data_IF_241566160267
#
_entry.id   IF_241566160267
#
_cell.length_a   1.000
_cell.length_b   1.000
_cell.length_c   1.000
_cell.angle_alpha   90.00
_cell.angle_beta   90.00
_cell.angle_gamma   90.00
#
_symmetry.space_group_name_H-M   'P 1'
#
loop_
_entity.id
_entity.type
_entity.pdbx_description
1 polymer ?
#
# COMPACT_ATOMS: atom_id res chain seq x y z
N UNK A 1 9.17 -44.39 17.09
CA UNK A 1 9.06 -44.41 18.28
C UNK A 1 8.55 -43.17 18.18
N UNK A 2 7.19 -42.73 18.99
CA UNK A 2 6.73 -41.50 19.36
C UNK A 2 7.41 -40.59 19.80
N UNK A 3 7.81 -39.39 19.17
CA UNK A 3 8.80 -38.23 20.42
C UNK A 3 8.24 -38.06 21.40
N UNK A 4 8.92 -38.26 22.33
CA UNK A 4 8.39 -37.79 23.60
C UNK A 4 8.44 -35.99 23.31
N UNK A 5 7.30 -35.30 23.93
CA UNK A 5 6.75 -34.21 23.67
C UNK A 5 7.43 -33.39 25.12
N UNK A 6 8.64 -33.22 25.13
CA UNK A 6 9.44 -32.07 26.67
C UNK A 6 9.11 -30.91 26.90
N UNK A 7 8.07 -30.08 25.74
CA UNK A 7 7.59 -28.84 26.17
C UNK A 7 6.45 -29.20 26.93
N UNK A 8 5.17 -30.01 26.36
CA UNK A 8 4.43 -30.29 26.68
C UNK A 8 4.63 -31.16 28.32
N UNK A 9 5.68 -31.68 28.86
CA UNK A 9 6.14 -31.91 30.12
C UNK A 9 6.38 -30.64 30.97
N UNK A 10 7.07 -29.74 30.80
CA UNK A 10 7.22 -28.33 30.71
C UNK A 10 5.76 -27.84 31.42
N UNK A 11 4.76 -27.73 30.35
CA UNK A 11 4.11 -26.85 30.96
C UNK A 11 2.87 -27.70 31.52
N UNK A 12 2.92 -28.42 31.95
CA UNK A 12 2.08 -29.41 32.84
C UNK A 12 2.79 -29.09 34.23
N UNK A 13 4.07 -29.43 34.22
CA UNK A 13 5.11 -29.05 35.67
C UNK A 13 4.46 -27.35 36.41
N UNK A 14 4.67 -26.58 35.09
CA UNK A 14 4.46 -24.86 35.14
C UNK A 14 3.16 -24.79 35.63
N UNK A 15 2.15 -25.35 35.12
CA UNK A 15 0.85 -25.43 35.08
C UNK A 15 0.71 -25.89 37.05
N UNK A 16 0.87 -26.87 36.97
CA UNK A 16 0.63 -27.31 38.10
C UNK A 16 1.54 -26.45 39.65
N UNK A 17 2.52 -25.95 38.92
CA UNK A 17 3.30 -25.02 40.14
C UNK A 17 2.59 -23.51 40.60
N UNK A 18 2.00 -23.07 39.44
CA UNK A 18 1.44 -22.04 39.52
C UNK A 18 -0.02 -22.11 40.02
N UNK A 19 -1.05 -23.43 40.02
CA UNK A 19 -1.73 -23.76 40.67
C UNK A 19 -1.29 -23.58 42.30
N UNK A 20 -0.49 -24.48 42.84
CA UNK A 20 0.06 -24.41 44.44
C UNK A 20 0.63 -23.14 44.58
N UNK A 21 0.57 -22.70 43.84
CA UNK A 21 1.68 -21.09 43.98
C UNK A 21 0.31 -20.11 44.50
N UNK A 22 -1.14 -20.29 43.44
CA UNK A 22 -2.58 -19.67 44.04
C UNK A 22 -2.85 -20.38 44.82
N UNK A 23 -3.02 -21.23 45.16
CA UNK A 23 -3.72 -22.30 46.55
C UNK A 23 -2.72 -21.72 47.76
N UNK A 24 -1.34 -21.47 47.73
CA UNK A 24 -0.64 -20.66 48.91
C UNK A 24 -0.52 -19.20 49.22
N UNK A 25 -1.71 -18.72 48.23
CA UNK A 25 -2.03 -17.23 48.14
C UNK A 25 -0.58 -16.73 48.21
N UNK A 26 0.22 -17.17 47.34
CA UNK A 26 1.58 -16.25 47.30
C UNK A 26 1.41 -15.29 45.92
N UNK A 27 0.20 -15.01 45.13
CA UNK A 27 -0.12 -14.05 44.51
C UNK A 27 -0.69 -13.44 45.06
N UNK A 28 -1.16 -13.38 46.43
CA UNK A 28 -2.25 -12.43 47.30
C UNK A 28 -1.72 -11.62 47.55
N UNK A 29 -0.42 -11.26 47.63
CA UNK A 29 0.30 -9.75 48.32
C UNK A 29 1.40 -9.18 47.13
N UNK A 30 1.31 -9.34 45.85
CA UNK A 30 2.10 -9.31 44.51
C UNK A 30 2.05 -7.12 45.04
N UNK A 31 3.30 -6.40 44.56
CA UNK A 31 3.42 -5.06 44.68
C UNK A 31 2.82 -4.60 43.41
N UNK A 32 1.76 -4.04 43.57
CA UNK A 32 1.10 -3.35 42.28
C UNK A 32 -0.48 -4.29 42.92
N UNK A 33 -0.58 -5.56 43.04
CA UNK A 33 -2.04 -5.65 43.18
C UNK A 33 -2.86 -5.01 43.56
N UNK A 34 -3.93 -4.92 42.59
CA UNK A 34 -5.46 -3.98 42.28
C UNK A 34 -4.52 -2.61 42.18
N UNK A 35 -3.76 -1.89 41.60
CA UNK A 35 -3.28 -0.93 41.44
C UNK A 35 -3.56 -0.72 39.63
N UNK A 36 -3.27 0.45 38.96
CA UNK A 36 -3.32 0.60 37.34
C UNK A 36 -1.89 0.29 37.16
N UNK A 37 -1.76 -0.66 36.36
CA UNK A 37 -0.22 -0.90 35.28
C UNK A 37 0.07 0.26 35.19
N UNK A 38 1.09 0.92 35.58
CA UNK A 38 2.10 1.84 35.05
C UNK A 38 2.97 1.32 33.87
N UNK A 39 2.21 0.92 32.37
CA UNK A 39 3.18 0.61 30.97
C UNK A 39 3.49 1.71 30.49
N UNK A 40 5.25 2.08 31.08
CA UNK A 40 5.41 3.16 30.11
C UNK A 40 5.03 2.74 28.38
N UNK A 41 4.66 3.52 28.13
CA UNK A 41 3.76 3.86 26.83
C UNK A 41 5.67 3.76 25.46
N UNK A 42 6.27 3.65 25.95
CA UNK A 42 7.98 3.57 25.18
C UNK A 42 8.50 2.50 25.77
N UNK A 43 8.00 1.35 26.20
CA UNK A 43 8.99 0.29 27.10
C UNK A 43 9.44 -0.31 25.78
N UNK A 44 9.22 -0.39 24.68
CA UNK A 44 10.27 -0.93 23.45
C UNK A 44 10.96 -0.27 23.04
N UNK A 45 10.98 1.36 23.54
CA UNK A 45 11.94 2.13 23.40
C UNK A 45 13.48 2.14 23.37
N UNK A 46 14.44 1.75 23.39
CA UNK A 46 15.85 2.20 23.76
C UNK A 46 15.50 3.69 24.71
N UNK A 47 16.49 3.31 25.82
CA UNK A 47 16.70 4.55 26.31
C UNK A 47 17.08 5.94 25.89
N UNK A 48 17.97 5.76 24.86
CA UNK A 48 18.77 6.86 24.26
C UNK A 48 18.19 7.61 23.09
N UNK A 49 16.90 6.75 22.87
CA UNK A 49 16.08 7.52 21.77
C UNK A 49 14.18 7.85 22.36
N UNK A 50 14.53 7.06 23.54
CA UNK A 50 12.85 7.24 24.14
C UNK A 50 12.38 9.36 23.95
N UNK A 51 13.84 10.22 24.09
CA UNK A 51 13.21 11.93 24.06
C UNK A 51 13.10 11.68 22.42
N UNK A 52 13.82 11.40 21.47
CA UNK A 52 13.82 11.52 19.90
C UNK A 52 12.35 11.15 19.29
N UNK A 53 11.70 9.77 20.44
CA UNK A 53 10.29 9.22 20.09
C UNK A 53 9.47 9.70 20.68
N UNK A 54 9.33 10.47 21.86
CA UNK A 54 8.57 11.26 22.64
C UNK A 54 8.23 12.28 21.78
N UNK A 55 9.45 13.23 21.27
CA UNK A 55 9.21 14.38 20.35
C UNK A 55 8.57 14.23 19.27
N UNK A 56 9.03 13.18 18.44
CA UNK A 56 7.84 12.68 17.33
C UNK A 56 6.57 12.27 17.32
N UNK A 57 6.10 12.11 18.62
CA UNK A 57 5.21 11.23 18.95
C UNK A 57 4.24 12.63 19.26
N UNK A 58 4.81 13.37 20.11
CA UNK A 58 4.40 14.89 20.66
C UNK A 58 3.77 15.72 19.65
N UNK A 59 4.92 15.85 18.15
CA UNK A 59 5.13 16.85 17.32
C UNK A 59 3.48 16.68 16.51
N UNK A 60 3.08 15.55 16.46
CA UNK A 60 1.57 14.85 15.29
C UNK A 60 2.60 15.02 14.47
N UNK A 61 3.48 15.06 14.31
CA UNK A 61 4.33 14.85 12.60
C UNK A 61 4.04 14.03 11.80
N UNK A 62 3.46 13.37 10.87
CA UNK A 62 3.43 12.20 10.23
C UNK A 62 4.89 12.26 9.38
N UNK A 63 5.43 11.64 9.36
CA UNK A 63 6.46 11.26 8.46
C UNK A 63 6.35 11.81 6.89
N UNK A 64 7.47 11.92 6.01
CA UNK A 64 6.98 12.44 4.63
C UNK A 64 6.44 11.36 3.77
N UNK A 65 6.85 9.70 3.73
CA UNK A 65 5.83 8.66 3.23
C UNK A 65 4.81 8.24 3.64
N UNK A 66 4.37 8.97 5.16
CA UNK A 66 2.46 8.50 5.66
C UNK A 66 2.01 9.29 4.98
N UNK A 67 2.36 10.59 4.68
CA UNK A 67 1.34 11.97 3.78
C UNK A 67 1.90 11.73 2.80
N UNK A 68 2.24 10.97 1.81
CA UNK A 68 2.37 10.44 0.58
C UNK A 68 1.57 9.59 0.58
N UNK A 69 1.48 8.28 1.09
CA UNK A 69 0.72 6.96 1.52
C UNK A 69 -0.99 7.40 1.85
N UNK A 70 -1.42 8.55 2.40
CA UNK A 70 -2.21 9.33 2.50
C UNK A 70 -3.22 9.81 1.23
N UNK A 71 -2.19 10.61 0.63
CA UNK A 71 -2.71 11.29 -0.85
C UNK A 71 -2.76 10.10 -1.88
N UNK A 72 -2.32 9.23 -1.86
CA UNK A 72 -2.35 7.50 -2.45
C UNK A 72 -3.60 7.22 -2.26
N UNK A 73 -3.98 7.25 -1.21
CA UNK A 73 -5.31 6.94 -1.05
C UNK A 73 -6.14 7.76 -1.58
N UNK A 74 -6.32 9.30 -1.50
CA UNK A 74 -7.22 10.13 -1.94
C UNK A 74 -7.01 10.20 -3.29
N UNK A 75 -6.10 10.36 -3.89
CA UNK A 75 -5.54 10.27 -5.49
C UNK A 75 -6.52 8.97 -5.83
N UNK A 76 -6.49 7.74 -5.82
CA UNK A 76 -7.14 6.75 -5.96
C UNK A 76 -8.85 6.71 -5.56
N UNK A 77 -9.31 7.26 -4.47
CA UNK A 77 -10.58 7.45 -4.50
C UNK A 77 -11.13 8.80 -5.63
N UNK A 78 -10.42 9.60 -5.82
CA UNK A 78 -10.63 10.67 -6.65
C UNK A 78 -11.01 9.75 -8.31
N UNK A 79 -10.38 8.80 -8.30
CA UNK A 79 -10.21 7.88 -9.52
C UNK A 79 -11.60 7.08 -9.90
N UNK A 80 -12.00 6.70 -8.55
CA UNK A 80 -13.00 6.19 -8.65
C UNK A 80 -14.49 6.39 -8.49
N UNK A 81 -14.08 7.63 -8.11
CA UNK A 81 -15.17 8.43 -7.83
C UNK A 81 -15.86 9.06 -9.55
N UNK A 82 -14.74 9.62 -10.13
CA UNK A 82 -14.51 9.23 -11.78
C UNK A 82 -15.30 8.51 -12.82
N UNK A 83 -14.64 7.27 -12.40
CA UNK A 83 -15.39 5.99 -12.73
C UNK A 83 -16.98 6.02 -12.21
N UNK A 84 -17.05 5.87 -11.81
CA UNK A 84 -18.54 5.63 -10.82
C UNK A 84 -19.53 6.79 -11.66
N UNK A 85 -19.01 8.35 -12.01
CA UNK A 85 -19.14 9.49 -12.46
C UNK A 85 -19.45 8.95 -14.48
N UNK A 86 -18.17 8.04 -14.78
CA UNK A 86 -18.28 7.68 -16.22
C UNK A 86 -19.93 6.48 -16.65
N UNK A 87 -19.49 5.81 -15.64
CA UNK A 87 -20.70 4.85 -15.39
C UNK A 87 -21.97 5.13 -15.61
N UNK A 88 -22.21 6.24 -15.29
CA UNK A 88 -23.49 6.87 -14.90
C UNK A 88 -24.05 7.89 -15.91
N UNK A 89 -23.02 8.66 -16.36
CA UNK A 89 -23.30 9.30 -17.47
C UNK A 89 -23.27 8.99 -18.87
N UNK A 90 -22.92 8.11 -19.04
CA UNK A 90 -21.97 7.76 -20.40
C UNK A 90 -23.15 7.35 -20.98
N UNK A 91 -24.39 6.30 -20.59
CA UNK A 91 -25.41 6.07 -21.12
C UNK A 91 -26.56 7.09 -21.58
N UNK A 92 -26.46 8.21 -21.12
CA UNK A 92 -26.96 9.41 -21.00
C UNK A 92 -26.45 10.44 -21.98
N UNK A 93 -25.09 10.38 -22.16
CA UNK A 93 -24.52 10.86 -23.39
C UNK A 93 -24.29 10.42 -24.70
N UNK A 94 -23.84 9.43 -25.03
CA UNK A 94 -23.91 8.29 -26.13
C UNK A 94 -24.05 9.22 -27.42
N UNK A 95 -25.73 9.44 -27.29
CA UNK A 95 -26.31 9.98 -28.62
C UNK A 95 -26.54 11.71 -28.67
N UNK A 96 -25.86 12.16 -27.43
CA UNK A 96 -25.61 13.67 -27.78
C UNK A 96 -24.27 14.06 -28.59
N UNK A 97 -24.43 15.31 -29.55
CA UNK A 97 -23.23 15.78 -30.01
C UNK A 97 -22.09 15.96 -29.48
N UNK A 98 -22.15 17.06 -27.98
CA UNK A 98 -21.28 16.98 -27.26
C UNK A 98 -20.91 16.09 -26.72
N UNK A 99 -20.76 14.66 -26.88
CA UNK A 99 -20.26 13.50 -26.08
C UNK A 99 -18.78 13.26 -27.03
N UNK A 100 -18.29 13.76 -28.02
CA UNK A 100 -16.82 13.48 -28.24
C UNK A 100 -15.98 14.15 -26.83
N UNK A 101 -16.48 15.25 -27.11
CA UNK A 101 -15.66 16.56 -25.82
C UNK A 101 -15.66 15.85 -24.84
N UNK A 102 -16.98 15.71 -24.08
CA UNK A 102 -17.27 15.26 -22.82
C UNK A 102 -16.03 14.17 -22.66
N UNK A 103 -16.20 12.97 -23.28
CA UNK A 103 -15.09 11.65 -23.37
C UNK A 103 -13.83 12.30 -23.62
N UNK A 104 -13.59 13.02 -24.40
CA UNK A 104 -11.90 13.30 -24.20
C UNK A 104 -11.10 14.04 -23.11
N UNK A 105 -12.46 15.16 -22.36
CA UNK A 105 -12.06 15.77 -20.73
C UNK A 105 -12.10 14.15 -19.42
N UNK A 106 -12.61 13.17 -20.05
CA UNK A 106 -13.00 12.54 -18.90
C UNK A 106 -11.72 11.38 -19.03
N UNK A 107 -11.35 11.47 -20.30
CA UNK A 107 -10.01 10.18 -20.64
C UNK A 107 -8.83 11.25 -20.00
N UNK A 108 -8.90 12.57 -20.23
CA UNK A 108 -8.00 13.27 -20.02
C UNK A 108 -7.35 13.31 -18.89
N UNK A 109 -8.79 13.36 -17.61
CA UNK A 109 -8.69 13.51 -16.37
C UNK A 109 -8.24 12.22 -15.59
N UNK A 110 -8.87 11.16 -15.88
CA UNK A 110 -8.04 9.67 -15.50
C UNK A 110 -6.97 9.59 -15.92
N UNK A 111 -6.49 9.92 -16.91
CA UNK A 111 -5.10 9.69 -17.29
C UNK A 111 -4.38 10.38 -16.45
N UNK A 112 -4.67 11.94 -16.45
CA UNK A 112 -3.80 12.82 -15.05
C UNK A 112 -3.56 12.42 -14.29
N UNK A 113 -4.90 12.11 -13.39
CA UNK A 113 -4.91 11.04 -12.13
C UNK A 113 -3.90 10.40 -11.91
N UNK A 114 -4.22 9.13 -13.29
CA UNK A 114 -3.46 7.31 -12.49
C UNK A 114 -1.92 7.92 -12.66
N UNK A 115 -1.50 9.05 -13.54
CA UNK A 115 -0.38 9.30 -13.92
C UNK A 115 -0.01 10.46 -12.19
N UNK A 116 -0.62 11.00 -11.81
CA UNK A 116 -0.59 11.44 -10.32
C UNK A 116 0.00 10.36 -9.02
N UNK A 117 -0.91 9.39 -9.69
CA UNK A 117 -1.11 8.60 -8.60
C UNK A 117 0.37 7.69 -8.57
N UNK A 118 0.68 7.30 -10.00
CA UNK A 118 2.14 6.53 -10.23
C UNK A 118 3.73 7.54 -9.90
N UNK A 119 3.19 8.77 -9.81
CA UNK A 119 3.98 9.51 -9.29
C UNK A 119 4.70 9.49 -7.90
N UNK A 120 2.99 9.74 -6.92
CA UNK A 120 2.90 9.41 -5.80
C UNK A 120 3.86 8.30 -5.05
N UNK A 121 3.28 6.94 -5.70
CA UNK A 121 3.85 6.08 -5.76
C UNK A 121 5.56 5.77 -5.80
N UNK A 122 5.83 6.22 -6.55
CA UNK A 122 6.98 6.14 -6.82
C UNK A 122 8.28 6.71 -5.51
N UNK A 123 7.59 8.13 -5.33
CA UNK A 123 7.82 8.74 -3.65
C UNK A 123 7.76 7.88 -2.85
N UNK A 124 6.53 6.77 -2.96
CA UNK A 124 6.32 6.53 -1.33
C UNK A 124 7.56 4.99 -1.45
N UNK A 125 7.48 4.72 -2.62
CA UNK A 125 8.27 3.30 -2.70
C UNK A 125 9.89 3.86 -2.61
N UNK A 126 10.78 4.62 -2.37
CA UNK A 126 11.67 5.56 -2.83
C UNK A 126 11.79 5.73 -1.21
N UNK A 127 10.92 6.53 -0.48
CA UNK A 127 11.06 7.17 1.28
C UNK A 127 10.75 6.26 2.06
N UNK A 128 10.09 5.19 1.53
CA UNK A 128 9.53 4.57 2.59
C UNK A 128 10.69 3.46 3.26
N UNK A 129 10.54 3.17 4.43
CA UNK A 129 11.29 1.93 5.22
C UNK A 129 10.87 0.62 4.52
N UNK A 130 12.19 0.15 3.80
CA UNK A 130 12.10 -1.21 3.86
C UNK A 130 11.38 -2.17 3.74
N UNK A 131 10.86 -2.72 5.38
CA UNK A 131 9.94 -2.99 6.04
C UNK A 131 7.94 -2.91 5.57
N UNK A 132 8.02 -1.68 5.44
CA UNK A 132 6.58 -1.38 4.73
C UNK A 132 6.14 -1.91 2.89
N UNK A 133 4.95 -2.06 3.51
CA UNK A 133 3.90 -2.59 1.87
C UNK A 133 4.50 -1.60 0.96
N UNK A 134 4.93 -2.18 -0.60
CA UNK A 134 4.26 -1.49 -1.65
C UNK A 134 3.49 -1.48 -2.38
N UNK A 135 3.41 -0.25 -2.91
CA UNK A 135 2.65 0.14 -3.82
C UNK A 135 2.53 -0.22 -5.03
N UNK A 136 1.64 -0.72 -5.70
CA UNK A 136 1.86 -1.29 -7.03
C UNK A 136 1.29 0.13 -8.12
N UNK A 137 1.89 0.26 -8.80
CA UNK A 137 1.70 1.48 -9.76
C UNK A 137 0.58 0.56 -11.20
N UNK A 138 0.21 2.12 -11.41
CA UNK A 138 -1.37 2.26 -12.62
C UNK A 138 -0.65 1.44 -13.91
N UNK A 139 -0.99 0.58 -14.47
CA UNK A 139 -0.23 -0.13 -15.92
C UNK A 139 -1.42 0.73 -16.54
N UNK A 140 -0.80 2.24 -16.97
CA UNK A 140 -2.29 3.20 -17.67
C UNK A 140 -2.33 2.59 -19.01
N UNK A 141 -1.18 1.97 -20.09
CA UNK A 141 -1.90 1.52 -21.15
C UNK A 141 -2.87 0.28 -21.39
N UNK A 142 -3.08 -0.52 -20.21
CA UNK A 142 -3.60 -1.49 -19.83
C UNK A 142 -4.94 -1.06 -19.64
N UNK A 143 -5.21 0.13 -18.17
CA UNK A 143 -6.19 0.25 -17.92
C UNK A 143 -7.32 1.19 -18.98
N UNK A 144 -6.42 1.85 -19.53
CA UNK A 144 -7.01 2.59 -20.75
C UNK A 144 -7.40 1.87 -22.04
N UNK A 145 -6.72 0.78 -22.11
CA UNK A 145 -7.63 -0.53 -23.30
C UNK A 145 -8.77 -1.07 -22.82
N UNK A 146 -8.81 -1.42 -20.99
CA UNK A 146 -9.73 -1.85 -20.48
C UNK A 146 -10.97 -0.97 -20.35
N UNK A 147 -11.02 0.94 -20.46
CA UNK A 147 -11.63 1.58 -20.38
C UNK A 147 -12.24 1.64 -22.06
N UNK A 148 -11.75 1.65 -22.50
CA UNK A 148 -11.63 1.77 -24.17
C UNK A 148 -12.61 0.16 -24.12
N UNK A 149 -12.59 -0.62 -24.09
CA UNK A 149 -13.47 -1.99 -24.09
C UNK A 149 -14.92 -1.70 -23.28
N UNK A 150 -14.71 -1.01 -22.17
CA UNK A 150 -15.75 -0.96 -21.28
C UNK A 150 -16.85 0.13 -21.82
N UNK A 151 -16.75 1.19 -22.22
CA UNK A 151 -17.16 2.45 -22.71
C UNK A 151 -16.30 3.01 -24.02
N UNK A 152 -16.81 2.47 -25.47
CA UNK A 152 -16.36 2.30 -26.45
C UNK A 152 -16.67 3.92 -26.64
N UNK A 153 -15.37 4.98 -27.51
CA UNK A 153 -15.05 6.03 -28.02
C UNK A 153 -16.19 6.43 -29.17
N UNK A 154 -16.34 7.78 -29.46
CA UNK A 154 -17.23 7.79 -30.51
C UNK A 154 -16.06 7.99 -31.76
N UNK A 155 -16.74 7.73 -33.03
CA UNK A 155 -15.79 7.38 -34.28
C UNK A 155 -15.16 8.60 -34.61
N UNK A 156 -15.70 9.80 -34.15
CA UNK A 156 -15.14 11.61 -34.52
C UNK A 156 -14.07 11.60 -33.56
N UNK A 157 -13.92 10.89 -32.35
CA UNK A 157 -12.56 11.06 -31.46
C UNK A 157 -11.77 10.51 -31.59
N UNK A 158 -10.34 10.99 -31.86
CA UNK A 158 -8.81 10.47 -31.68
C UNK A 158 -8.08 10.33 -30.67
N UNK A 159 -8.39 9.24 -30.37
CA UNK A 159 -8.16 8.68 -28.58
C UNK A 159 -6.52 8.37 -28.67
N UNK A 160 -5.69 8.54 -29.80
CA UNK A 160 -4.58 8.48 -29.55
C UNK A 160 -3.39 9.37 -29.57
N UNK A 161 -4.11 10.71 -30.00
CA UNK A 161 -3.83 11.97 -30.03
C UNK A 161 -4.22 12.61 -28.50
N UNK A 162 -5.49 12.32 -27.71
CA UNK A 162 -5.94 12.73 -26.15
C UNK A 162 -4.43 11.78 -25.52
N UNK A 163 -4.16 10.28 -25.86
CA UNK A 163 -3.06 10.02 -24.91
C UNK A 163 -1.82 10.68 -25.08
N UNK A 164 -1.61 10.98 -26.59
CA UNK A 164 -0.22 11.74 -26.24
C UNK A 164 -0.10 12.77 -25.76
N UNK A 165 -0.88 14.18 -25.90
CA UNK A 165 -0.95 15.27 -25.37
C UNK A 165 -0.90 15.58 -23.75
N UNK A 166 -1.69 14.04 -23.18
CA UNK A 166 -1.18 13.66 -22.03
C UNK A 166 -0.22 13.57 -21.13
N UNK A 167 0.95 12.82 -22.05
CA UNK A 167 2.08 12.39 -21.64
C UNK A 167 3.65 13.39 -21.92
N UNK A 168 3.03 14.63 -22.19
CA UNK A 168 4.00 15.43 -22.44
C UNK A 168 4.82 16.51 -21.02
N UNK A 169 4.01 15.86 -20.24
CA UNK A 169 4.01 16.47 -18.74
C UNK A 169 4.83 15.74 -17.16
N UNK A 170 4.82 14.61 -17.74
CA UNK A 170 5.96 13.60 -17.10
C UNK A 170 6.42 12.13 -17.31
N UNK A 171 7.87 12.80 -18.31
CA UNK A 171 8.54 11.58 -19.46
C UNK A 171 9.61 11.03 -19.05
N UNK A 172 10.36 11.64 -18.69
CA UNK A 172 11.82 11.76 -18.44
C UNK A 172 12.70 9.87 -17.21
N UNK A 173 11.93 10.27 -16.33
CA UNK A 173 12.24 9.57 -15.09
C UNK A 173 11.55 7.88 -15.54
N UNK A 174 10.24 7.81 -15.77
CA UNK A 174 9.48 6.64 -15.89
C UNK A 174 9.94 5.42 -16.93
N UNK A 175 10.68 5.51 -17.80
CA UNK A 175 10.83 4.96 -18.83
C UNK A 175 11.96 4.33 -18.43
N UNK A 176 13.32 4.56 -17.43
CA UNK A 176 14.06 3.75 -16.94
C UNK A 176 14.08 2.80 -15.72
N UNK A 177 13.10 2.96 -15.10
CA UNK A 177 12.19 2.50 -13.78
C UNK A 177 11.91 1.21 -14.04
N UNK A 178 10.68 1.30 -15.77
CA UNK A 178 10.12 0.02 -15.65
C UNK A 178 11.13 -0.75 -16.39
N UNK A 179 11.96 -0.50 -16.64
CA UNK A 179 13.03 -1.22 -17.76
C UNK A 179 14.37 -2.12 -16.33
N UNK A 180 13.85 -1.21 -15.35
CA UNK A 180 14.68 -1.78 -14.31
C UNK A 180 14.06 -2.29 -13.22
N UNK A 181 12.29 -2.73 -13.49
CA UNK A 181 12.06 -3.39 -12.56
C UNK A 181 11.65 -4.63 -13.61
N UNK A 182 11.62 -4.97 -14.69
CA UNK A 182 11.56 -5.71 -15.41
C UNK A 182 12.77 -6.34 -15.88
N UNK A 183 13.80 -5.90 -15.92
CA UNK A 183 15.00 -6.80 -15.65
C UNK A 183 15.58 -7.23 -14.15
N UNK A 184 15.15 -6.71 -13.22
CA UNK A 184 15.12 -7.50 -11.92
C UNK A 184 14.12 -8.99 -11.50
N UNK A 185 13.01 -8.63 -12.12
CA UNK A 185 12.58 -9.64 -12.63
C UNK A 185 12.32 -10.89 -13.38
N UNK A 186 13.39 -10.70 -14.58
CA UNK A 186 14.10 -11.46 -15.00
C UNK A 186 15.46 -12.06 -14.46
N UNK A 187 16.06 -11.31 -13.74
CA UNK A 187 17.15 -11.82 -13.02
C UNK A 187 16.92 -12.69 -12.03
N UNK A 188 15.76 -12.51 -11.16
CA UNK A 188 15.15 -13.53 -10.70
C UNK A 188 14.58 -15.26 -10.96
N UNK A 189 13.89 -14.78 -12.04
CA UNK A 189 13.77 -16.48 -13.19
C UNK A 189 15.08 -16.80 -12.96
N UNK A 190 16.68 -16.49 -13.67
CA UNK A 190 17.50 -17.29 -13.94
C UNK A 190 18.14 -17.73 -12.55
N UNK A 191 18.22 -17.26 -11.58
CA UNK A 191 18.84 -17.74 -10.23
C UNK A 191 18.31 -18.56 -9.53
N UNK A 192 16.98 -18.73 -9.94
CA UNK A 192 15.77 -20.03 -9.34
C UNK A 192 15.99 -21.25 -10.31
N UNK A 193 16.79 -21.32 -11.06
CA UNK A 193 16.79 -22.05 -12.30
C UNK A 193 18.11 -22.95 -11.69
N UNK A 194 18.75 -22.70 -11.34
CA UNK A 194 20.16 -23.47 -11.27
C UNK A 194 20.73 -24.08 -9.61
N UNK A 195 19.37 -23.88 -8.97
CA UNK A 195 19.51 -24.57 -7.64
C UNK A 195 18.32 -25.78 -7.38
N UNK A 196 18.12 -26.26 -8.01
CA UNK A 196 17.50 -27.71 -8.36
C UNK A 196 17.76 -28.54 -9.46
N UNK A 197 18.86 -29.42 -8.91
CA UNK A 197 19.09 -30.76 -8.82
C UNK A 197 20.65 -31.37 -8.37
N UNK A 198 20.39 -32.73 -7.13
CA UNK A 198 21.71 -32.93 -6.97
C UNK A 198 22.38 -34.08 -7.72
#
# INVERSE_FOLDING_TARGET
MPGYDISRAFEIIAERKIVEAMEEGKFDNLPGKGQPLEIDPQWLVPPHLRIAATILHNAEILPEWAQTDREIVMAREAIAILRRRVATEYPLRCEKPAFAEWYANILQSLLRLMRRVNDLILQYNISSPVSLHVHAPYAIDREVTLLLAEFPPPASLDVQRVIAESSTTSGAVRVEAQARYESLKSGQRETSSDAEEP
#
